data_IF_147660983717
#
_entry.id   IF_147660983717
#
_cell.length_a   1.000
_cell.length_b   1.000
_cell.length_c   1.000
_cell.angle_alpha   90.00
_cell.angle_beta   90.00
_cell.angle_gamma   90.00
#
_symmetry.space_group_name_H-M   'P 1'
#
loop_
_entity.id
_entity.type
_entity.pdbx_description
1 polymer ?
#
# COMPACT_ATOMS: atom_id res chain seq x y z
N UNK A 1 -29.73 66.61 -14.93
CA UNK A 1 -27.82 66.19 -15.66
C UNK A 1 -27.78 65.57 -14.36
N UNK A 2 -27.74 63.74 -14.38
CA UNK A 2 -27.35 62.86 -13.82
C UNK A 2 -25.84 62.51 -14.17
N UNK A 3 -24.71 62.92 -13.18
CA UNK A 3 -23.42 62.76 -13.24
C UNK A 3 -23.68 61.05 -12.90
N UNK A 4 -23.05 60.13 -14.18
CA UNK A 4 -22.63 58.52 -13.48
C UNK A 4 -21.68 58.74 -13.33
N UNK A 5 -20.98 58.03 -12.17
CA UNK A 5 -18.99 57.91 -11.94
C UNK A 5 -19.09 56.27 -12.19
N UNK A 6 -18.47 56.27 -13.07
CA UNK A 6 -17.83 54.95 -13.70
C UNK A 6 -16.43 54.18 -12.81
N UNK A 7 -16.83 53.77 -11.50
CA UNK A 7 -15.76 53.25 -11.01
C UNK A 7 -14.92 52.21 -11.75
N UNK A 8 -13.74 52.36 -12.30
CA UNK A 8 -13.25 50.87 -12.75
C UNK A 8 -12.30 50.24 -11.39
N UNK A 9 -12.85 49.04 -11.48
CA UNK A 9 -11.64 48.55 -10.35
C UNK A 9 -10.82 47.82 -11.31
N UNK A 10 -9.64 48.35 -11.27
CA UNK A 10 -8.18 47.14 -11.57
C UNK A 10 -7.81 46.40 -10.68
N UNK A 11 -8.09 44.76 -11.50
CA UNK A 11 -7.82 43.80 -10.16
C UNK A 11 -6.37 43.58 -10.82
N UNK A 12 -5.47 44.07 -10.35
CA UNK A 12 -3.90 43.62 -10.61
C UNK A 12 -4.06 42.37 -10.13
N UNK A 13 -3.88 41.13 -11.29
CA UNK A 13 -2.94 40.05 -11.04
C UNK A 13 -1.53 40.27 -10.59
N UNK A 14 -1.03 39.93 -9.11
CA UNK A 14 0.30 39.70 -8.50
C UNK A 14 0.73 38.43 -9.62
N UNK A 15 1.43 38.57 -10.59
CA UNK A 15 2.41 37.73 -10.82
C UNK A 15 3.53 36.95 -9.86
N UNK A 16 2.75 35.91 -8.90
CA UNK A 16 3.92 35.43 -8.29
C UNK A 16 4.25 34.12 -9.21
N UNK A 17 5.46 34.25 -10.10
CA UNK A 17 6.49 33.65 -10.61
C UNK A 17 7.17 32.71 -9.52
N UNK A 18 6.25 32.19 -8.81
CA UNK A 18 6.96 30.78 -8.14
C UNK A 18 6.84 29.48 -9.32
N UNK A 19 8.21 29.85 -10.18
CA UNK A 19 8.60 28.28 -10.95
C UNK A 19 8.24 27.20 -9.49
N UNK A 20 7.53 26.58 -9.25
CA UNK A 20 6.94 25.01 -8.60
C UNK A 20 6.85 24.88 -10.33
N UNK A 21 8.55 23.68 -10.46
CA UNK A 21 8.02 22.71 -11.40
C UNK A 21 6.54 21.68 -11.19
N UNK A 22 5.94 22.04 -11.82
CA UNK A 22 4.83 20.71 -11.53
C UNK A 22 5.38 19.71 -10.97
N UNK A 23 5.05 19.15 -9.08
CA UNK A 23 5.51 18.10 -8.94
C UNK A 23 4.30 17.43 -9.72
N UNK A 24 5.37 16.26 -10.28
CA UNK A 24 4.39 15.29 -10.60
C UNK A 24 3.53 14.81 -9.92
N UNK A 25 2.57 15.04 -9.69
CA UNK A 25 1.54 14.58 -8.16
C UNK A 25 1.32 13.32 -8.48
N UNK A 26 1.66 12.08 -8.23
CA UNK A 26 1.61 11.04 -8.13
C UNK A 26 0.88 10.98 -6.72
N UNK A 27 -0.07 10.97 -6.08
CA UNK A 27 -1.03 10.87 -5.28
C UNK A 27 -0.03 9.98 -4.18
N UNK A 28 0.87 10.97 -3.16
CA UNK A 28 1.15 10.18 -2.33
C UNK A 28 0.31 9.60 -1.20
N UNK A 29 0.01 8.66 -1.46
CA UNK A 29 -0.93 7.82 -0.52
C UNK A 29 -2.09 7.30 -0.68
N UNK A 30 -1.73 6.76 -2.08
CA UNK A 30 -2.61 5.46 -1.93
C UNK A 30 -1.44 4.55 -3.08
N UNK A 31 -1.86 2.84 -1.98
CA UNK A 31 -1.27 1.72 -3.03
C UNK A 31 -1.88 1.15 -3.88
N UNK A 32 -1.60 -0.21 -3.63
CA UNK A 32 -2.68 -0.81 -4.93
C UNK A 32 -4.13 -1.14 -4.19
N UNK A 33 -5.15 0.05 -5.17
CA UNK A 33 -6.25 -0.41 -4.97
C UNK A 33 -7.59 -1.05 -5.48
N UNK A 34 -7.97 -1.69 -4.57
CA UNK A 34 -9.30 -2.56 -5.13
C UNK A 34 -10.25 -1.40 -5.66
N UNK A 35 -10.69 -0.82 -6.86
CA UNK A 35 -11.50 0.34 -7.00
C UNK A 35 -12.80 -0.68 -6.99
N UNK A 36 -13.33 -1.80 -7.65
CA UNK A 36 -14.54 -2.34 -7.69
C UNK A 36 -14.35 -3.68 -7.14
N UNK A 37 -15.18 -4.73 -6.28
CA UNK A 37 -15.39 -5.99 -6.36
C UNK A 37 -16.96 -6.31 -6.31
N UNK A 38 -17.31 -6.88 -6.87
CA UNK A 38 -18.72 -7.37 -6.89
C UNK A 38 -18.90 -8.76 -7.89
N UNK A 39 -20.21 -9.26 -7.49
CA UNK A 39 -21.01 -9.92 -8.81
C UNK A 39 -21.64 -9.15 -9.59
N UNK A 40 -22.14 -9.95 -10.57
CA UNK A 40 -23.09 -9.70 -11.43
C UNK A 40 -24.46 -9.67 -11.30
N UNK A 41 -24.91 -10.54 -10.57
CA UNK A 41 -26.07 -10.88 -9.98
C UNK A 41 -25.85 -11.07 -8.60
N UNK A 42 -26.54 -10.36 -7.55
CA UNK A 42 -26.27 -10.44 -6.15
C UNK A 42 -27.24 -11.52 -5.64
N UNK A 43 -28.23 -11.66 -6.22
CA UNK A 43 -29.11 -13.07 -5.98
C UNK A 43 -29.66 -13.57 -6.91
N UNK A 44 -28.56 -14.78 -6.41
CA UNK A 44 -28.81 -15.90 -7.27
C UNK A 44 -30.05 -17.23 -6.91
N UNK A 45 -30.47 -18.00 -8.27
CA UNK A 45 -31.19 -19.50 -7.43
C UNK A 45 -30.10 -20.62 -7.58
N UNK A 46 -30.42 -21.60 -6.81
CA UNK A 46 -29.91 -22.86 -6.76
C UNK A 46 -29.34 -23.48 -8.03
N UNK A 47 -27.67 -23.74 -8.23
CA UNK A 47 -27.07 -23.92 -9.49
C UNK A 47 -27.12 -22.82 -10.18
N UNK A 48 -27.42 -21.17 -10.14
CA UNK A 48 -27.32 -20.67 -10.77
C UNK A 48 -25.54 -20.10 -11.26
N UNK A 49 -25.53 -19.95 -12.30
CA UNK A 49 -23.91 -19.06 -12.02
C UNK A 49 -24.09 -17.47 -12.26
N UNK A 50 -22.94 -17.15 -11.96
CA UNK A 50 -22.72 -15.73 -11.75
C UNK A 50 -21.37 -15.26 -12.07
N UNK A 51 -21.03 -13.90 -12.49
CA UNK A 51 -19.56 -13.77 -12.78
C UNK A 51 -18.82 -12.92 -11.60
N UNK A 52 -17.79 -12.94 -10.87
CA UNK A 52 -17.27 -12.14 -9.53
C UNK A 52 -16.27 -11.71 -10.41
N UNK A 53 -16.31 -10.50 -10.22
CA UNK A 53 -15.39 -9.19 -11.25
C UNK A 53 -14.72 -7.90 -9.64
N UNK A 54 -13.51 -7.98 -10.00
CA UNK A 54 -12.49 -7.20 -9.53
C UNK A 54 -11.87 -6.47 -10.43
N UNK A 55 -11.87 -4.68 -10.14
CA UNK A 55 -10.57 -4.03 -10.49
C UNK A 55 -9.80 -3.54 -10.25
N UNK A 56 -8.39 -3.64 -9.99
CA UNK A 56 -7.53 -3.02 -9.48
C UNK A 56 -7.04 -2.00 -10.43
N UNK A 57 -6.74 -1.01 -9.32
CA UNK A 57 -5.75 0.04 -9.70
C UNK A 57 -4.42 0.74 -9.13
N UNK A 58 -3.07 0.43 -9.47
CA UNK A 58 -2.36 0.62 -9.23
C UNK A 58 -1.47 2.01 -8.97
N UNK A 59 -1.10 2.70 -8.18
CA UNK A 59 -1.23 3.91 -7.93
C UNK A 59 0.95 3.81 -7.39
N UNK A 60 1.50 2.91 -6.87
CA UNK A 60 2.57 2.35 -6.82
C UNK A 60 2.99 3.18 -8.26
N UNK A 61 4.78 4.26 -7.55
CA UNK A 61 5.62 4.22 -8.82
C UNK A 61 6.68 3.55 -8.98
N UNK A 62 6.77 2.62 -8.07
CA UNK A 62 7.78 1.16 -8.12
C UNK A 62 6.64 -0.09 -8.46
N UNK A 63 7.54 -0.95 -8.87
CA UNK A 63 7.23 -2.36 -9.77
C UNK A 63 6.52 -2.99 -8.41
N UNK A 64 5.55 -3.92 -8.44
CA UNK A 64 5.05 -4.35 -7.52
C UNK A 64 4.60 -5.92 -8.19
N UNK A 65 4.74 -6.86 -7.94
CA UNK A 65 4.68 -8.27 -8.43
C UNK A 65 3.34 -9.12 -7.52
N UNK A 66 2.12 -9.21 -8.00
CA UNK A 66 1.10 -9.84 -7.48
C UNK A 66 1.58 -11.43 -7.32
N UNK A 67 1.48 -12.18 -6.55
CA UNK A 67 1.28 -13.42 -5.86
C UNK A 67 0.25 -14.34 -5.94
N UNK A 68 -0.85 -13.74 -6.06
CA UNK A 68 -1.81 -14.39 -5.33
C UNK A 68 -3.21 -13.59 -5.78
N UNK A 69 -4.68 -13.81 -6.60
CA UNK A 69 -5.59 -13.06 -6.49
C UNK A 69 -6.39 -14.27 -6.51
N UNK A 70 -7.18 -14.60 -5.40
CA UNK A 70 -7.66 -15.97 -5.28
C UNK A 70 -9.36 -15.61 -4.15
N UNK A 71 -10.40 -16.91 -4.44
CA UNK A 71 -11.53 -16.80 -3.53
C UNK A 71 -10.93 -17.92 -2.58
N UNK A 72 -11.47 -17.75 -1.33
CA UNK A 72 -11.11 -18.38 0.16
C UNK A 72 -12.36 -18.48 0.67
N UNK A 73 -13.01 -19.50 1.34
CA UNK A 73 -14.35 -19.37 2.75
C UNK A 73 -15.43 -19.00 2.05
N UNK A 74 -15.56 -19.34 0.49
CA UNK A 74 -16.57 -19.73 -0.58
C UNK A 74 -18.31 -19.81 -0.14
N UNK A 75 -17.89 -20.52 1.39
CA UNK A 75 -19.39 -21.11 1.78
C UNK A 75 -20.63 -21.66 1.30
N UNK A 76 -19.77 -22.63 0.43
CA UNK A 76 -20.25 -23.50 -0.55
C UNK A 76 -20.83 -23.00 -1.95
N UNK A 77 -20.27 -21.79 -1.86
CA UNK A 77 -20.42 -21.75 -3.55
C UNK A 77 -18.98 -22.49 -4.41
N UNK A 78 -19.90 -22.48 -5.37
CA UNK A 78 -19.13 -23.65 -6.90
C UNK A 78 -18.08 -23.00 -6.71
N UNK A 79 -16.85 -22.90 -7.42
CA UNK A 79 -16.04 -21.92 -8.35
C UNK A 79 -15.98 -22.79 -9.75
N UNK A 80 -15.31 -22.35 -10.86
CA UNK A 80 -14.96 -22.89 -12.03
C UNK A 80 -16.78 -23.10 -12.57
N UNK A 81 -16.55 -23.43 -13.96
CA UNK A 81 -17.45 -24.09 -14.93
C UNK A 81 -18.31 -25.92 -14.58
N UNK A 82 -17.32 -26.08 -13.82
CA UNK A 82 -17.76 -28.31 -14.23
C UNK A 82 -18.51 -28.09 -12.74
N UNK A 83 -19.29 -27.78 -12.15
CA UNK A 83 -19.06 -28.25 -10.65
C UNK A 83 -18.69 -29.11 -9.97
N UNK A 84 -16.89 -29.39 -10.14
CA UNK A 84 -15.74 -30.16 -9.78
C UNK A 84 -15.02 -28.84 -8.89
N UNK A 85 -14.86 -28.39 -8.58
CA UNK A 85 -13.91 -26.94 -7.97
C UNK A 85 -12.47 -27.66 -7.52
N UNK A 86 -11.72 -27.47 -8.30
CA UNK A 86 -10.14 -27.61 -8.40
C UNK A 86 -9.33 -25.79 -7.49
N UNK A 87 -8.06 -26.28 -7.45
CA UNK A 87 -7.01 -25.36 -6.34
C UNK A 87 -7.54 -24.00 -7.67
N UNK A 88 -7.34 -24.70 -9.32
CA UNK A 88 -7.08 -23.42 -10.31
C UNK A 88 -8.11 -22.91 -10.47
N UNK A 89 -9.58 -23.32 -10.31
CA UNK A 89 -10.76 -22.75 -10.19
C UNK A 89 -11.08 -21.15 -8.95
N UNK A 90 -9.76 -21.35 -8.29
CA UNK A 90 -10.34 -20.56 -7.42
C UNK A 90 -9.03 -19.35 -7.71
N UNK A 91 -8.43 -19.11 -8.35
CA UNK A 91 -7.60 -18.30 -9.25
C UNK A 91 -8.19 -17.59 -10.11
N UNK A 92 -8.10 -16.04 -9.98
CA UNK A 92 -8.72 -15.06 -10.88
C UNK A 92 -7.78 -15.32 -12.38
N UNK A 93 -8.74 -14.79 -13.17
CA UNK A 93 -8.54 -14.63 -14.72
C UNK A 93 -8.59 -13.29 -14.94
N UNK A 94 -7.24 -12.59 -15.04
CA UNK A 94 -6.49 -11.21 -15.27
C UNK A 94 -6.20 -10.99 -16.20
N UNK A 95 -6.86 -9.75 -16.49
CA UNK A 95 -5.99 -8.99 -17.83
C UNK A 95 -5.97 -7.78 -17.54
N UNK A 96 -4.68 -7.01 -17.70
CA UNK A 96 -3.34 -7.89 -18.08
C UNK A 96 -3.00 -8.70 -17.26
N UNK A 97 -2.23 -9.90 -17.50
CA UNK A 97 -1.49 -10.87 -16.42
C UNK A 97 -0.78 -9.87 -15.33
N UNK A 98 -0.12 -9.13 -15.72
CA UNK A 98 0.76 -7.92 -14.56
C UNK A 98 0.36 -6.44 -15.03
N UNK A 99 0.51 -5.85 -13.48
CA UNK A 99 0.32 -4.51 -13.77
C UNK A 99 1.20 -3.55 -13.30
N UNK A 100 1.17 -2.91 -14.49
CA UNK A 100 2.49 -1.57 -14.59
C UNK A 100 2.39 -0.71 -13.73
N UNK A 101 3.78 -0.10 -12.96
CA UNK A 101 4.15 0.86 -12.34
C UNK A 101 2.97 2.47 -12.41
N UNK A 102 2.48 2.99 -11.43
CA UNK A 102 2.04 4.36 -11.94
C UNK A 102 2.89 5.65 -12.93
N UNK A 103 2.71 5.70 -13.68
CA UNK A 103 3.78 6.52 -14.52
C UNK A 103 2.71 7.75 -14.80
N UNK A 104 3.05 9.17 -14.70
CA UNK A 104 2.88 10.86 -14.87
C UNK A 104 1.86 10.82 -14.38
N UNK A 105 1.47 10.24 -13.15
CA UNK A 105 -0.25 10.48 -12.68
C UNK A 105 -1.23 9.46 -13.10
N UNK A 106 -0.43 8.69 -14.32
CA UNK A 106 -1.54 7.62 -14.67
C UNK A 106 -1.46 6.17 -14.40
N UNK A 107 -2.84 5.91 -13.35
CA UNK A 107 -2.63 4.92 -12.78
C UNK A 107 -3.07 3.76 -13.32
N UNK A 108 -2.28 2.80 -13.85
CA UNK A 108 -2.70 1.28 -14.52
C UNK A 108 -3.67 0.62 -13.63
N UNK A 109 -4.83 -0.08 -14.94
CA UNK A 109 -5.86 -1.02 -14.02
C UNK A 109 -5.75 -2.08 -14.39
N UNK A 110 -5.93 -3.11 -13.90
CA UNK A 110 -5.91 -4.34 -14.22
C UNK A 110 -7.70 -5.04 -13.80
N UNK A 111 -8.14 -5.94 -14.80
CA UNK A 111 -9.53 -6.31 -14.47
C UNK A 111 -9.20 -8.12 -14.18
N UNK A 112 -9.77 -8.17 -12.92
CA UNK A 112 -9.59 -10.24 -12.54
C UNK A 112 -11.68 -10.51 -12.91
N UNK A 113 -11.67 -11.65 -12.89
CA UNK A 113 -12.62 -12.21 -13.52
C UNK A 113 -12.41 -14.10 -12.80
N UNK A 114 -13.82 -14.50 -12.09
CA UNK A 114 -14.10 -15.66 -11.56
C UNK A 114 -15.66 -16.32 -11.68
N UNK A 115 -15.38 -17.11 -12.56
CA UNK A 115 -16.76 -17.74 -12.38
C UNK A 115 -17.39 -18.43 -11.15
N UNK A 116 -18.74 -17.95 -10.73
CA UNK A 116 -19.14 -18.90 -9.66
C UNK A 116 -20.60 -19.18 -9.69
N UNK A 117 -20.91 -20.27 -8.68
CA UNK A 117 -21.97 -20.65 -8.86
C UNK A 117 -22.53 -21.16 -7.46
N UNK A 118 -24.36 -20.73 -7.57
CA UNK A 118 -24.94 -20.80 -6.09
C UNK A 118 -25.17 -22.58 -5.62
N UNK A 119 -24.44 -22.95 -4.71
CA UNK A 119 -25.11 -24.37 -4.33
C UNK A 119 -26.14 -25.05 -5.02
N UNK A 120 -26.18 -26.06 -5.18
CA UNK A 120 -27.49 -26.89 -5.77
C UNK A 120 -28.59 -27.14 -4.27
N UNK A 121 -29.95 -27.21 -5.10
CA UNK A 121 -31.20 -26.80 -4.04
C UNK A 121 -30.77 -28.29 -3.05
N UNK A 122 -29.94 -29.28 -2.93
CA UNK A 122 -29.72 -30.03 -2.15
C UNK A 122 -29.18 -29.85 -1.03
N UNK A 123 -28.01 -29.35 -1.78
CA UNK A 123 -27.05 -28.24 -0.59
C UNK A 123 -27.97 -26.99 0.80
N UNK A 124 -28.51 -26.52 -0.03
CA UNK A 124 -29.17 -25.51 0.20
C UNK A 124 -30.36 -26.11 2.10
N UNK A 125 -30.58 -27.45 1.59
CA UNK A 125 -31.28 -27.74 2.17
C UNK A 125 -33.21 -27.39 2.57
N UNK A 126 -33.89 -27.01 3.88
CA UNK A 126 -35.20 -26.32 3.37
C UNK A 126 -35.04 -25.02 4.04
N UNK A 127 -33.95 -23.77 3.26
CA UNK A 127 -34.05 -22.80 3.19
C UNK A 127 -34.63 -22.23 1.90
N UNK A 128 -35.49 -21.28 2.37
CA UNK A 128 -35.96 -20.35 1.25
C UNK A 128 -35.00 -19.07 0.79
N UNK A 129 -34.13 -19.05 1.57
CA UNK A 129 -33.29 -17.68 1.58
C UNK A 129 -31.88 -17.94 1.99
N UNK A 130 -30.50 -18.05 1.77
CA UNK A 130 -29.12 -18.15 2.34
C UNK A 130 -28.78 -17.29 1.79
N UNK A 131 -28.21 -16.19 3.04
CA UNK A 131 -26.95 -15.39 2.72
C UNK A 131 -25.76 -16.63 2.68
N UNK A 132 -24.39 -15.81 1.74
CA UNK A 132 -23.25 -16.19 1.73
C UNK A 132 -22.38 -15.38 1.40
N UNK A 133 -21.37 -15.23 2.48
CA UNK A 133 -20.40 -14.35 2.21
C UNK A 133 -19.11 -15.31 2.22
N UNK A 134 -17.79 -14.72 1.73
CA UNK A 134 -17.05 -15.30 1.18
C UNK A 134 -15.53 -14.19 1.04
N UNK A 135 -14.60 -14.60 0.72
CA UNK A 135 -13.61 -13.56 0.86
C UNK A 135 -12.89 -13.47 -0.51
N UNK A 136 -12.36 -12.67 -1.16
CA UNK A 136 -11.15 -12.50 -1.96
C UNK A 136 -9.75 -12.22 -1.31
N UNK A 137 -8.88 -13.05 -1.73
CA UNK A 137 -7.09 -12.32 -1.41
C UNK A 137 -7.04 -11.98 -2.53
N UNK A 138 -6.12 -10.95 -2.12
CA UNK A 138 -4.69 -10.10 -2.93
C UNK A 138 -3.65 -10.24 -2.32
N UNK A 139 -2.83 -10.86 -2.83
CA UNK A 139 -1.17 -10.83 -1.97
C UNK A 139 -0.92 -10.30 -2.88
N UNK A 140 0.48 -9.49 -2.57
CA UNK A 140 1.47 -8.78 -3.78
C UNK A 140 2.73 -8.11 -2.70
N UNK A 141 4.01 -8.76 -3.20
CA UNK A 141 4.95 -8.27 -3.33
C UNK A 141 5.16 -6.38 -3.55
N UNK A 142 5.95 -5.59 -2.37
CA UNK A 142 5.62 -4.31 -2.33
C UNK A 142 6.84 -3.83 -2.06
N UNK A 143 7.65 -2.30 -2.59
CA UNK A 143 8.37 -1.66 -1.65
C UNK A 143 8.14 -0.37 -1.81
N UNK A 144 8.68 0.61 -0.45
CA UNK A 144 8.88 1.77 -0.38
C UNK A 144 10.30 2.21 -0.29
N UNK A 145 10.55 3.57 -1.27
CA UNK A 145 11.96 4.19 -1.17
C UNK A 145 11.66 5.35 -0.93
N UNK A 146 12.39 6.13 0.17
CA UNK A 146 12.54 7.70 0.27
C UNK A 146 13.33 8.05 -1.56
N UNK A 147 12.37 8.59 -1.82
CA UNK A 147 12.62 9.58 -2.96
C UNK A 147 13.78 10.73 -3.10
N UNK A 148 14.33 11.53 -1.47
CA UNK A 148 14.92 12.45 -1.21
C UNK A 148 15.37 11.55 0.35
N UNK A 149 17.12 11.45 0.41
CA UNK A 149 17.68 11.24 0.75
C UNK A 149 17.62 11.89 2.60
N UNK A 150 17.96 11.52 3.58
CA UNK A 150 17.75 11.86 4.89
C UNK A 150 19.89 12.30 5.02
N UNK A 151 19.89 13.22 5.28
CA UNK A 151 20.97 13.94 5.12
C UNK A 151 21.41 13.99 6.69
N UNK A 152 22.58 13.19 7.29
CA UNK A 152 22.78 12.94 8.41
C UNK A 152 24.32 13.81 7.87
N UNK A 153 24.55 14.50 9.19
CA UNK A 153 25.64 14.85 9.79
C UNK A 153 26.56 14.50 10.99
N UNK A 154 27.75 14.50 10.27
CA UNK A 154 28.65 13.38 11.53
C UNK A 154 29.18 14.76 12.13
N UNK A 155 29.66 15.39 13.27
CA UNK A 155 30.28 16.56 13.97
C UNK A 155 31.06 16.37 15.10
N UNK A 156 32.33 16.91 15.13
CA UNK A 156 33.01 16.97 16.79
C UNK A 156 31.95 17.09 17.90
N UNK A 157 32.05 16.33 19.04
CA UNK A 157 31.18 16.15 20.44
C UNK A 157 30.78 17.74 20.51
N UNK A 158 31.77 18.46 20.58
CA UNK A 158 32.03 20.55 20.81
C UNK A 158 31.43 20.87 20.50
N UNK A 159 30.99 20.51 19.05
CA UNK A 159 29.56 21.07 18.13
C UNK A 159 28.41 21.02 17.80
N UNK A 160 27.29 20.28 18.80
CA UNK A 160 26.49 19.62 19.17
C UNK A 160 25.42 20.04 19.53
N UNK A 161 25.82 21.54 20.12
CA UNK A 161 25.22 21.92 21.19
C UNK A 161 23.73 22.79 20.33
N UNK A 162 23.38 22.92 19.49
CA UNK A 162 22.11 23.87 19.21
C UNK A 162 21.44 23.00 18.03
N UNK A 163 21.87 21.30 17.64
CA UNK A 163 20.96 20.88 16.56
C UNK A 163 19.29 20.54 16.84
N UNK A 164 18.65 20.50 16.36
CA UNK A 164 17.03 19.79 16.00
C UNK A 164 17.77 18.20 15.81
N UNK A 165 16.65 17.22 15.94
CA UNK A 165 16.87 16.05 15.73
C UNK A 165 16.59 16.02 13.96
N UNK A 166 17.29 15.23 13.41
CA UNK A 166 16.64 14.74 11.89
C UNK A 166 15.62 13.58 11.71
N UNK A 167 14.60 14.13 11.22
CA UNK A 167 13.03 13.13 11.08
C UNK A 167 12.88 13.34 9.91
N UNK A 168 12.52 11.92 9.33
CA UNK A 168 12.65 11.79 7.93
C UNK A 168 11.11 10.61 8.13
N UNK A 169 10.07 11.31 7.12
CA UNK A 169 9.14 10.04 6.68
C UNK A 169 9.04 10.21 5.33
N UNK A 170 8.58 8.80 5.24
CA UNK A 170 7.87 8.83 3.70
C UNK A 170 6.66 7.61 3.86
N UNK A 171 6.33 7.68 2.84
CA UNK A 171 4.74 6.84 2.43
C UNK A 171 4.33 6.56 1.26
N UNK A 172 3.64 5.13 1.03
CA UNK A 172 3.04 4.65 -0.03
C UNK A 172 2.01 4.42 -0.09
N UNK A 173 0.93 5.11 1.11
CA UNK A 173 -0.46 4.38 1.40
C UNK A 173 -0.61 3.18 1.83
N UNK A 174 -0.08 2.46 1.82
CA UNK A 174 0.30 0.97 2.78
C UNK A 174 0.45 1.07 3.97
N UNK A 175 2.36 1.28 4.03
CA UNK A 175 2.93 1.84 4.97
C UNK A 175 3.50 3.21 4.78
N UNK A 176 4.28 4.06 6.21
CA UNK A 176 4.28 4.80 6.44
C UNK A 176 6.06 4.36 7.25
N UNK A 177 6.61 4.95 6.83
CA UNK A 177 7.96 5.02 7.63
C UNK A 177 8.70 6.13 7.84
N UNK A 178 8.57 6.12 9.31
CA UNK A 178 9.32 6.92 10.11
C UNK A 178 11.01 6.78 10.42
N UNK A 179 12.10 8.03 10.43
CA UNK A 179 13.33 7.71 10.58
C UNK A 179 13.91 8.83 11.45
N UNK A 180 14.18 8.67 12.59
CA UNK A 180 14.73 9.41 13.86
C UNK A 180 16.22 9.34 14.13
N UNK A 181 16.79 10.43 13.82
CA UNK A 181 17.95 10.39 14.92
C UNK A 181 17.92 11.52 16.12
N UNK A 182 18.50 10.93 17.48
CA UNK A 182 18.43 12.28 18.31
C UNK A 182 19.54 13.27 18.51
N UNK A 183 19.35 14.26 17.46
CA UNK A 183 20.51 15.25 17.35
C UNK A 183 21.88 14.53 16.16
N UNK A 184 22.35 15.71 15.62
CA UNK A 184 23.26 15.27 14.76
C UNK A 184 24.48 14.02 15.06
N UNK A 185 24.49 13.14 14.52
CA UNK A 185 25.20 11.81 14.62
C UNK A 185 26.63 12.47 14.71
N UNK A 186 27.30 12.02 16.26
CA UNK A 186 28.47 12.14 16.81
C UNK A 186 29.57 10.84 15.99
N UNK A 187 30.57 11.41 16.22
CA UNK A 187 31.59 10.04 15.68
C UNK A 187 31.61 9.07 16.97
N UNK A 188 30.98 9.27 17.85
CA UNK A 188 30.64 7.94 18.98
C UNK A 188 29.36 7.74 18.89
N UNK A 189 28.73 7.09 17.72
CA UNK A 189 27.56 5.97 17.91
C UNK A 189 26.35 6.77 18.00
N UNK A 190 25.24 7.23 17.83
CA UNK A 190 24.07 7.95 18.28
C UNK A 190 23.19 6.81 17.90
N UNK A 191 21.91 6.64 18.10
CA UNK A 191 20.71 5.42 17.85
C UNK A 191 20.00 6.21 16.49
N UNK A 192 19.64 5.83 15.69
CA UNK A 192 19.05 6.02 14.97
C UNK A 192 17.55 4.61 14.81
N UNK A 193 16.54 5.59 15.31
CA UNK A 193 15.18 4.77 15.40
C UNK A 193 14.45 4.41 14.03
N UNK A 194 13.45 3.66 12.85
CA UNK A 194 12.93 3.51 12.49
C UNK A 194 11.78 2.78 13.27
N UNK A 195 10.42 3.61 12.50
CA UNK A 195 9.27 3.03 12.92
C UNK A 195 8.41 2.71 11.37
N UNK A 196 7.93 1.47 11.26
CA UNK A 196 7.10 1.53 10.24
C UNK A 196 5.57 1.30 10.53
N UNK A 197 4.68 1.81 10.12
CA UNK A 197 3.31 2.10 10.23
C UNK A 197 2.70 1.14 9.35
N UNK A 198 1.33 0.13 9.33
CA UNK A 198 0.74 -0.06 8.26
C UNK A 198 -0.31 1.07 8.60
N UNK A 199 -0.88 1.63 7.32
CA UNK A 199 -1.75 2.72 7.56
C UNK A 199 -2.89 2.52 6.47
N UNK A 200 -2.53 1.49 5.61
CA UNK A 200 -3.34 1.01 4.72
C UNK A 200 -4.71 0.24 5.35
N UNK A 201 -5.67 -0.43 4.15
CA UNK A 201 -6.59 -1.18 4.59
C UNK A 201 -6.12 -2.84 4.87
N UNK A 202 -5.65 -3.08 4.11
CA UNK A 202 -4.86 -4.52 4.59
C UNK A 202 -3.75 -5.31 5.52
N UNK A 203 -3.48 -6.24 5.46
CA UNK A 203 -1.88 -6.09 6.31
C UNK A 203 -0.84 -6.94 5.43
N UNK A 204 0.34 -6.66 6.43
CA UNK A 204 1.49 -7.03 5.91
C UNK A 204 1.69 -8.64 6.37
N UNK A 205 1.70 -9.79 5.41
CA UNK A 205 1.97 -10.77 5.40
C UNK A 205 3.66 -11.58 5.60
N UNK A 206 4.14 -11.51 6.96
CA UNK A 206 5.93 -11.66 6.83
C UNK A 206 6.35 -11.04 7.53
N UNK A 207 7.83 -10.38 7.19
CA UNK A 207 8.62 -9.59 7.82
C UNK A 207 8.62 -7.99 6.87
N UNK A 208 9.45 -7.11 7.39
CA UNK A 208 9.57 -6.16 6.66
C UNK A 208 10.76 -6.24 6.60
N UNK A 209 11.62 -5.81 4.87
CA UNK A 209 13.14 -6.32 4.99
C UNK A 209 13.72 -4.49 4.57
N UNK A 210 14.81 -4.26 5.03
CA UNK A 210 15.21 -2.97 4.92
C UNK A 210 16.42 -2.85 4.26
N UNK A 211 16.57 -1.99 3.25
CA UNK A 211 17.83 -2.06 2.44
C UNK A 211 18.04 -0.28 3.38
N UNK A 212 19.22 -0.30 2.96
CA UNK A 212 20.42 1.14 3.10
C UNK A 212 21.42 1.31 2.91
N UNK A 213 21.71 2.38 2.05
CA UNK A 213 23.25 2.90 1.51
C UNK A 213 23.57 4.25 2.03
N UNK A 214 24.29 4.61 2.55
CA UNK A 214 25.39 3.50 2.12
C UNK A 214 25.23 2.50 3.87
N UNK A 215 25.64 1.13 3.35
CA UNK A 215 25.34 0.57 4.60
C UNK A 215 26.45 0.89 5.43
N UNK A 216 27.64 1.04 5.06
CA UNK A 216 28.75 1.88 6.15
C UNK A 216 28.63 2.89 7.35
N UNK A 217 27.57 3.08 7.15
CA UNK A 217 26.74 4.44 8.31
C UNK A 217 26.39 3.52 9.14
N UNK A 218 25.95 2.31 9.15
CA UNK A 218 25.44 1.48 10.58
C UNK A 218 26.09 0.37 10.74
N UNK A 219 26.26 0.45 12.66
CA UNK A 219 26.44 -1.13 13.17
C UNK A 219 25.80 -0.89 14.37
N UNK A 220 25.73 -2.29 13.97
CA UNK A 220 24.77 -3.48 15.52
C UNK A 220 23.51 -3.15 14.97
N UNK A 221 22.78 -2.90 13.99
CA UNK A 221 21.34 -2.96 13.81
C UNK A 221 20.77 -3.82 14.30
N UNK A 222 20.21 -3.78 15.45
CA UNK A 222 19.48 -4.94 15.91
C UNK A 222 18.15 -5.23 15.27
N UNK A 223 17.93 -6.14 14.27
CA UNK A 223 17.45 -6.90 13.27
C UNK A 223 16.18 -7.51 13.79
N UNK A 224 16.20 -7.76 15.28
CA UNK A 224 15.29 -8.59 15.66
C UNK A 224 14.09 -8.65 15.09
N UNK A 225 13.34 -7.28 14.81
CA UNK A 225 11.88 -7.41 14.70
C UNK A 225 11.94 -7.73 13.43
N UNK A 226 12.42 -8.78 11.88
CA UNK A 226 12.22 -9.33 11.48
C UNK A 226 11.10 -10.55 11.29
N UNK A 227 11.09 -11.09 12.25
CA UNK A 227 10.04 -12.24 12.41
C UNK A 227 8.72 -11.65 13.00
N UNK A 228 8.24 -10.71 13.47
CA UNK A 228 6.96 -10.16 14.26
C UNK A 228 5.97 -9.57 12.80
N UNK A 229 5.07 -11.17 13.20
CA UNK A 229 3.83 -10.53 12.13
C UNK A 229 3.17 -9.05 12.67
N UNK A 230 3.49 -8.17 11.64
CA UNK A 230 2.68 -7.02 11.85
C UNK A 230 1.47 -7.26 11.78
N UNK A 231 0.51 -7.12 12.45
CA UNK A 231 -0.90 -7.04 12.11
C UNK A 231 -1.62 -5.61 12.10
N UNK A 232 -2.97 -5.33 11.15
CA UNK A 232 -3.53 -4.28 10.70
C UNK A 232 -3.39 -3.24 11.75
N UNK A 233 -2.76 -1.85 11.55
CA UNK A 233 -2.74 -0.93 12.15
C UNK A 233 -1.44 -1.28 13.53
N UNK A 234 -0.76 -2.22 13.58
CA UNK A 234 0.63 -2.02 13.93
C UNK A 234 1.79 -1.66 13.74
N UNK A 235 2.84 -1.13 14.76
CA UNK A 235 3.78 -0.61 14.60
C UNK A 235 4.82 -1.07 14.78
N UNK A 236 5.55 -1.42 13.98
CA UNK A 236 7.10 -2.33 14.14
C UNK A 236 8.43 -1.08 14.35
N UNK A 237 9.07 -1.31 15.26
CA UNK A 237 10.13 -0.37 15.41
C UNK A 237 11.54 -0.96 15.65
N UNK A 238 12.31 -0.97 15.30
CA UNK A 238 13.94 -1.07 14.85
C UNK A 238 14.50 -0.15 15.66
N UNK A 239 16.21 -0.18 15.76
CA UNK A 239 17.33 0.63 15.94
C UNK A 239 18.33 0.25 15.74
N UNK A 240 19.42 1.47 14.97
CA UNK A 240 20.30 1.09 14.45
C UNK A 240 21.77 2.43 15.13
N UNK A 241 22.79 1.54 15.72
CA UNK A 241 23.95 2.18 16.01
C UNK A 241 24.57 2.94 14.43
N UNK A 242 24.56 4.64 14.06
CA UNK A 242 25.02 5.27 12.92
C UNK A 242 26.13 5.65 13.71
N UNK A 243 27.23 5.35 13.24
CA UNK A 243 28.76 6.19 13.65
C UNK A 243 29.44 6.44 12.35
N UNK A 244 30.30 6.70 12.08
CA UNK A 244 31.50 7.33 10.98
C UNK A 244 32.47 7.74 11.79
N UNK A 245 33.78 7.65 11.00
CA UNK A 245 34.97 7.75 11.45
C UNK A 245 35.65 9.03 11.59
N UNK A 246 34.77 10.48 10.94
CA UNK A 246 35.25 11.83 10.88
C UNK A 246 34.13 12.13 10.65
N UNK A 247 34.01 13.84 10.74
CA UNK A 247 33.28 14.69 10.36
C UNK A 247 32.89 14.82 8.68
N UNK A 248 31.75 14.53 8.54
CA UNK A 248 30.83 14.40 7.22
C UNK A 248 29.10 14.72 7.09
N UNK A 249 29.23 14.58 5.21
CA UNK A 249 27.73 14.77 5.79
C UNK A 249 27.54 13.62 4.63
N UNK A 250 26.77 12.68 4.98
CA UNK A 250 26.38 11.16 3.96
C UNK A 250 24.66 12.07 3.93
N UNK A 251 24.20 10.80 2.50
CA UNK A 251 23.07 11.02 2.66
C UNK A 251 22.42 9.07 2.52
N UNK A 252 21.58 9.66 2.99
CA UNK A 252 21.08 8.10 3.72
C UNK A 252 19.84 7.80 2.93
N UNK A 253 20.06 7.12 1.90
CA UNK A 253 18.78 6.14 1.35
C UNK A 253 17.95 4.91 2.04
N UNK A 254 17.21 5.02 2.20
CA UNK A 254 15.91 3.52 2.95
C UNK A 254 15.30 3.12 1.92
N UNK A 255 15.06 1.88 1.86
CA UNK A 255 13.88 1.17 1.10
C UNK A 255 13.72 0.32 1.99
N UNK A 256 12.21 -0.23 2.08
CA UNK A 256 11.63 -1.19 3.05
C UNK A 256 10.78 -2.16 2.01
N UNK A 257 10.84 -3.52 1.50
CA UNK A 257 10.65 -4.28 1.11
C UNK A 257 9.30 -5.15 1.74
N UNK A 258 7.96 -5.57 1.39
CA UNK A 258 6.98 -5.96 2.57
C UNK A 258 6.16 -6.75 1.27
N UNK A 259 5.47 -8.02 1.99
CA UNK A 259 4.53 -8.43 1.23
C UNK A 259 2.77 -8.00 2.14
N UNK A 260 1.98 -7.35 0.98
CA UNK A 260 1.02 -7.35 1.31
C UNK A 260 -0.08 -7.95 1.19
N UNK A 261 -1.20 -7.78 2.08
CA UNK A 261 -2.49 -8.64 1.82
C UNK A 261 -3.49 -7.95 1.98
N UNK A 262 -4.63 -7.76 1.04
CA UNK A 262 -6.18 -7.05 1.01
C UNK A 262 -6.88 -8.40 1.30
N UNK A 263 -8.11 -8.37 2.08
CA UNK A 263 -9.13 -9.44 1.86
C UNK A 263 -10.80 -8.87 2.46
N UNK A 264 -10.97 -8.69 0.86
CA UNK A 264 -12.12 -7.67 1.50
C UNK A 264 -13.38 -9.28 1.14
N UNK A 265 -14.71 -8.67 1.35
CA UNK A 265 -15.70 -9.39 1.44
C UNK A 265 -16.54 -9.34 0.63
N UNK A 266 -17.30 -10.37 0.24
CA UNK A 266 -18.13 -10.06 -1.19
C UNK A 266 -19.52 -10.53 -0.20
N UNK A 267 -20.72 -10.76 -0.55
CA UNK A 267 -22.02 -11.60 0.06
C UNK A 267 -22.75 -11.39 -1.08
N UNK A 268 -23.62 -12.48 -1.43
CA UNK A 268 -24.51 -13.47 -2.16
C UNK A 268 -25.48 -13.72 -1.48
N UNK A 269 -27.02 -13.78 -2.14
CA UNK A 269 -28.22 -14.20 -1.34
C UNK A 269 -28.38 -15.14 -2.17
N UNK A 270 -28.37 -16.86 -1.88
CA UNK A 270 -29.38 -17.29 -3.02
C UNK A 270 -30.82 -17.65 -2.35
N UNK A 271 -31.64 -17.52 -3.32
CA UNK A 271 -32.86 -17.70 -2.84
C UNK A 271 -33.89 -19.26 -3.49
N UNK A 272 -34.25 -19.85 -2.99
CA UNK A 272 -34.71 -21.19 -3.56
C UNK A 272 -36.34 -20.84 -3.44
N UNK A 273 -36.99 -20.74 -5.16
CA UNK A 273 -38.19 -20.09 -5.71
C UNK A 273 -38.77 -21.51 -5.87
#
# INVERSE_FOLDING_TARGET
MVLLALIVFVSGCADNTNNEDPELGVSSGKGLEIESLGVADDTLTPGQQTTLSMTLKNYHTQEIEIDDISVFNDGNLILGDDQTETNEDKIADCNPEEIEPAQQGIAPEMQCSWTIAAPSKEELGAFSSKPISFNVRLAYDSNIINSEPMKLQFRSVSDIDNTEPFEKTFANGEIEVSMEVEKPASFAGKTMYFTVQNTGSGSVDGSYKFDYNPETVFEDCINNHREEEPVVGSTAEFSCQVQHDRESIRNLFTSVSYKYVKTPIVDVEVVSR
#
